data_IF_153841548279
#
_entry.id   IF_153841548279
#
_cell.length_a   1.000
_cell.length_b   1.000
_cell.length_c   1.000
_cell.angle_alpha   90.00
_cell.angle_beta   90.00
_cell.angle_gamma   90.00
#
_symmetry.space_group_name_H-M   'P 1'
#
loop_
_entity.id
_entity.type
_entity.pdbx_description
1 polymer ?
#
# COMPACT_ATOMS: atom_id res chain seq x y z
N UNK A 1 4.75 0.81 -16.28
CA UNK A 1 3.80 1.05 -15.74
C UNK A 1 2.59 2.44 -16.49
N UNK A 2 1.20 2.38 -16.22
CA UNK A 2 0.95 3.43 -17.38
C UNK A 2 0.16 3.67 -16.34
N UNK A 3 0.56 5.77 -15.94
CA UNK A 3 -0.09 6.55 -14.74
C UNK A 3 -1.45 7.05 -14.69
N UNK A 4 -2.15 6.62 -15.92
CA UNK A 4 -4.05 6.90 -15.92
C UNK A 4 -4.36 6.54 -14.82
N UNK A 5 -4.10 5.65 -14.00
CA UNK A 5 -4.72 4.74 -13.00
C UNK A 5 -4.49 4.57 -11.72
N UNK A 6 -3.53 5.53 -11.66
CA UNK A 6 -3.08 5.58 -9.90
C UNK A 6 -4.24 5.67 -8.94
N UNK A 7 -5.19 5.38 -8.33
CA UNK A 7 -7.13 5.82 -7.77
C UNK A 7 -6.19 5.63 -6.43
N UNK A 8 -6.50 6.72 -5.45
CA UNK A 8 -6.80 6.87 -4.19
C UNK A 8 -8.13 6.06 -4.03
N UNK A 9 -7.96 4.95 -3.17
CA UNK A 9 -9.04 4.32 -2.59
C UNK A 9 -9.42 3.84 -1.48
N UNK A 10 -10.61 3.44 -0.75
CA UNK A 10 -10.65 3.41 0.56
C UNK A 10 -10.86 1.89 0.84
N UNK A 11 -9.41 1.44 1.57
CA UNK A 11 -9.11 -0.12 1.76
C UNK A 11 -9.96 -0.55 3.29
N UNK A 12 -10.76 -1.34 3.23
CA UNK A 12 -11.56 -2.25 4.78
C UNK A 12 -10.45 -2.82 4.69
N UNK A 13 -10.09 -2.54 6.30
CA UNK A 13 -8.87 -3.82 7.22
C UNK A 13 -9.82 -4.00 8.01
N UNK A 14 -10.04 -5.44 8.39
CA UNK A 14 -10.41 -6.42 9.28
C UNK A 14 -9.95 -7.08 9.91
N UNK A 15 -9.08 -6.64 11.31
CA UNK A 15 -8.58 -7.63 12.16
C UNK A 15 -9.69 -8.31 13.37
N UNK A 16 -9.30 -9.63 13.06
CA UNK A 16 -10.06 -10.89 13.93
C UNK A 16 -8.46 -10.65 15.00
N UNK A 17 -9.62 -10.43 16.45
CA UNK A 17 -9.16 -10.85 17.70
C UNK A 17 -8.63 -11.98 18.04
N UNK A 18 -7.98 -12.02 18.52
CA UNK A 18 -7.92 -13.84 19.02
C UNK A 18 -9.32 -14.67 19.99
N UNK A 19 -10.05 -13.63 20.34
CA UNK A 19 -11.31 -13.93 21.17
C UNK A 19 -12.76 -13.82 20.35
N UNK A 20 -12.20 -14.16 18.98
CA UNK A 20 -12.92 -13.76 17.63
C UNK A 20 -14.11 -12.30 17.77
N UNK A 21 -13.77 -11.44 18.24
CA UNK A 21 -14.39 -10.36 18.04
C UNK A 21 -13.38 -9.36 16.56
N UNK A 22 -14.11 -8.96 15.81
CA UNK A 22 -13.71 -8.54 14.51
C UNK A 22 -14.07 -6.88 14.88
N UNK A 23 -12.67 -5.87 14.44
CA UNK A 23 -12.67 -4.46 14.22
C UNK A 23 -12.33 -4.56 12.82
N UNK A 24 -13.33 -3.27 12.26
CA UNK A 24 -12.86 -2.73 10.52
C UNK A 24 -13.15 -1.38 10.96
N UNK A 25 -11.68 -1.13 10.32
CA UNK A 25 -11.17 0.36 9.65
C UNK A 25 -11.28 0.30 8.46
N UNK A 26 -11.01 1.97 8.02
CA UNK A 26 -11.25 2.29 7.13
C UNK A 26 -9.97 2.93 6.86
N UNK A 27 -9.10 2.84 5.60
CA UNK A 27 -7.89 3.36 5.25
C UNK A 27 -7.31 3.81 3.72
N UNK A 28 -6.45 5.08 3.74
CA UNK A 28 -6.59 5.41 2.39
C UNK A 28 -5.66 4.37 2.53
N UNK A 29 -5.24 3.85 0.82
CA UNK A 29 -4.09 2.59 -0.27
C UNK A 29 -4.35 3.47 -1.47
N UNK A 30 -3.12 3.48 -2.40
CA UNK A 30 -3.20 3.72 -3.37
C UNK A 30 -3.27 2.57 -4.49
N UNK A 31 -4.12 2.63 -5.70
CA UNK A 31 -4.30 1.64 -6.23
C UNK A 31 -3.20 1.47 -7.40
N UNK A 32 -2.62 0.56 -7.31
CA UNK A 32 -1.47 0.23 -8.39
C UNK A 32 -1.57 -0.44 -9.65
N UNK A 33 -2.44 -1.71 -9.57
CA UNK A 33 -2.62 -2.52 -10.53
C UNK A 33 -3.97 -2.57 -10.50
N UNK A 34 -4.98 -3.52 -11.12
CA UNK A 34 -6.00 -3.87 -10.96
C UNK A 34 -6.29 -4.92 -9.56
N UNK A 35 -5.35 -5.16 -9.08
CA UNK A 35 -5.41 -6.18 -8.04
C UNK A 35 -4.65 -6.14 -6.90
N UNK A 36 -3.93 -5.18 -6.80
CA UNK A 36 -2.73 -4.17 -5.76
C UNK A 36 -2.85 -3.09 -5.14
N UNK A 37 -2.50 -3.27 -4.61
CA UNK A 37 -2.51 -1.58 -3.69
C UNK A 37 -1.17 -1.47 -2.83
N UNK A 38 -0.63 0.00 -3.21
CA UNK A 38 0.11 0.62 -1.65
C UNK A 38 0.17 0.85 -1.04
N UNK A 39 0.08 0.41 0.50
CA UNK A 39 -0.70 1.09 1.76
C UNK A 39 1.02 1.54 1.82
N UNK A 40 0.54 2.56 2.72
CA UNK A 40 1.62 3.85 3.72
C UNK A 40 1.59 3.30 5.08
N UNK A 41 2.47 3.08 5.78
CA UNK A 41 2.14 2.80 7.00
C UNK A 41 3.45 4.09 7.86
N UNK A 42 3.10 4.17 9.23
CA UNK A 42 4.13 4.81 10.20
C UNK A 42 5.32 4.42 9.98
N UNK A 43 5.44 3.23 9.78
CA UNK A 43 6.33 1.92 10.32
C UNK A 43 6.59 1.58 9.07
N UNK A 44 6.31 1.78 7.60
CA UNK A 44 6.73 1.24 6.29
C UNK A 44 5.70 1.31 5.38
N UNK A 45 6.00 0.32 4.73
CA UNK A 45 5.17 0.19 3.10
C UNK A 45 4.50 -0.97 2.97
N UNK A 46 3.53 -1.39 2.21
CA UNK A 46 3.16 -2.50 1.94
C UNK A 46 2.55 -2.58 0.28
N UNK A 47 2.94 -3.45 -0.45
CA UNK A 47 1.99 -3.75 -1.69
C UNK A 47 1.36 -5.05 -0.90
N UNK A 48 -0.32 -4.88 -0.71
CA UNK A 48 -1.15 -6.05 -0.90
C UNK A 48 -2.18 -6.16 -2.05
N UNK A 49 -2.57 -7.79 -1.85
CA UNK A 49 -3.56 -7.87 -2.84
C UNK A 49 -5.03 -7.49 -2.59
N UNK A 50 -5.40 -7.05 -3.08
CA UNK A 50 -7.53 -6.92 -2.87
C UNK A 50 -7.99 -7.63 -3.78
N UNK A 51 -9.40 -7.52 -3.26
CA UNK A 51 -10.60 -8.21 -3.69
C UNK A 51 -11.58 -7.14 -3.32
N UNK A 52 -12.70 -7.08 -4.45
CA UNK A 52 -13.74 -6.39 -4.05
C UNK A 52 -14.96 -7.51 -3.02
N UNK A 53 -14.90 -6.95 -2.40
CA UNK A 53 -16.76 -7.58 -1.37
C UNK A 53 -17.40 -7.01 -1.88
N UNK A 54 -18.47 -6.82 -0.93
CA UNK A 54 -19.83 -6.81 -0.85
C UNK A 54 -20.26 -4.98 -0.95
N UNK A 55 -20.87 -4.36 -1.66
CA UNK A 55 -20.80 -3.24 -1.95
C UNK A 55 -19.50 -2.36 -2.76
N UNK A 56 -18.69 -2.96 -3.48
CA UNK A 56 -17.71 -2.49 -3.99
C UNK A 56 -16.56 -2.31 -2.99
N UNK A 57 -16.21 -2.46 -1.48
CA UNK A 57 -15.67 -2.57 -0.66
C UNK A 57 -14.86 -2.97 -0.98
N UNK A 58 -13.43 -2.15 -0.73
CA UNK A 58 -11.88 -3.54 -1.09
C UNK A 58 -11.37 -3.59 0.18
N UNK A 59 -11.62 -5.21 0.05
CA UNK A 59 -10.84 -5.91 0.95
C UNK A 59 -9.45 -6.60 0.89
N UNK A 60 -8.39 -6.01 1.62
CA UNK A 60 -7.00 -6.81 1.65
C UNK A 60 -6.72 -8.18 1.63
N UNK A 61 -6.05 -8.57 0.79
CA UNK A 61 -6.16 -9.87 1.11
C UNK A 61 -4.26 -10.41 1.61
N UNK A 62 -3.55 -10.89 0.58
CA UNK A 62 -1.96 -11.04 1.17
C UNK A 62 -1.21 -10.35 0.84
N UNK A 63 -0.29 -10.03 1.72
CA UNK A 63 0.91 -8.98 1.48
C UNK A 63 1.72 -9.70 0.61
N UNK A 64 2.26 -9.11 -0.41
CA UNK A 64 3.06 -8.96 -1.69
C UNK A 64 4.72 -8.43 -1.50
N UNK A 65 4.54 -7.61 -1.03
CA UNK A 65 5.76 -6.72 -0.37
C UNK A 65 5.57 -6.29 0.86
N UNK A 66 6.29 -6.26 1.73
CA UNK A 66 6.85 -5.34 3.18
C UNK A 66 7.67 -5.03 3.19
N UNK A 67 8.00 -3.41 3.30
CA UNK A 67 9.23 -3.07 3.95
C UNK A 67 9.04 -2.21 5.06
N UNK A 68 9.47 -2.82 5.57
CA UNK A 68 9.38 -1.84 7.66
C UNK A 68 10.52 -1.50 7.47
N UNK A 69 10.19 -0.56 8.74
CA UNK A 69 11.44 0.78 8.69
C UNK A 69 10.35 2.55 8.77
N UNK A 70 10.90 3.29 9.47
CA UNK A 70 10.21 4.62 9.44
C UNK A 70 10.14 5.18 8.34
N UNK A 71 9.09 5.49 7.64
CA UNK A 71 9.00 6.33 6.03
C UNK A 71 8.36 7.97 6.62
N UNK A 72 9.47 8.52 5.97
CA UNK A 72 9.27 9.96 5.80
C UNK A 72 8.52 9.94 4.64
N UNK A 73 6.92 10.12 4.78
CA UNK A 73 5.86 10.53 3.86
C UNK A 73 6.54 11.96 2.77
N UNK A 74 6.86 12.94 3.57
CA UNK A 74 7.00 13.81 3.17
C UNK A 74 8.64 13.82 1.66
N UNK A 75 8.68 12.15 1.66
CA UNK A 75 10.18 11.96 1.15
C UNK A 75 9.45 11.30 -0.76
N UNK A 76 8.30 10.77 -0.58
CA UNK A 76 7.72 9.95 -0.82
C UNK A 76 6.91 10.41 -2.10
N UNK A 77 6.97 11.30 -3.06
CA UNK A 77 6.22 11.31 -4.10
C UNK A 77 5.64 10.15 -5.25
N UNK A 78 5.16 9.36 -4.53
CA UNK A 78 4.20 8.12 -5.32
C UNK A 78 3.57 8.89 -6.61
N UNK A 79 3.68 10.25 -7.15
CA UNK A 79 3.57 10.44 -8.45
C UNK A 79 4.52 10.19 -9.80
N UNK A 80 5.70 10.51 -8.92
CA UNK A 80 6.47 10.30 -9.81
C UNK A 80 7.08 8.55 -9.95
N UNK A 81 6.37 7.50 -8.85
CA UNK A 81 6.90 6.19 -9.02
C UNK A 81 6.21 6.08 -9.84
N UNK A 82 5.60 5.66 -10.71
CA UNK A 82 4.21 5.12 -11.32
C UNK A 82 4.79 5.57 -13.14
N UNK A 83 5.53 6.01 -13.22
CA UNK A 83 6.53 6.31 -14.27
C UNK A 83 8.34 5.67 -14.75
N UNK A 84 8.06 5.00 -13.34
CA UNK A 84 9.46 4.14 -13.23
C UNK A 84 9.37 2.72 -13.67
N UNK A 85 10.67 2.03 -13.59
CA UNK A 85 10.56 0.24 -13.99
C UNK A 85 10.18 -0.44 -12.70
N UNK A 86 10.17 -1.14 -12.82
CA UNK A 86 9.58 -2.24 -11.07
C UNK A 86 11.33 -2.22 -10.54
N UNK A 87 12.38 -2.19 -10.97
CA UNK A 87 13.21 -2.27 -10.51
C UNK A 87 13.78 -0.61 -10.22
N UNK A 88 13.36 0.37 -10.89
CA UNK A 88 13.52 1.64 -9.97
C UNK A 88 12.59 1.88 -9.39
N UNK A 89 11.56 1.45 -9.25
CA UNK A 89 10.47 1.16 -7.79
C UNK A 89 11.20 0.93 -6.38
N UNK A 90 11.28 -0.09 -6.91
CA UNK A 90 11.79 -0.99 -5.50
C UNK A 90 13.09 0.23 -5.15
N UNK A 91 14.01 0.57 -6.04
CA UNK A 91 15.00 1.61 -5.88
C UNK A 91 14.47 2.82 -5.15
N UNK A 92 13.68 3.62 -5.72
CA UNK A 92 13.27 4.98 -5.05
C UNK A 92 12.37 4.05 -3.28
N UNK A 93 11.74 2.98 -3.35
CA UNK A 93 11.41 2.50 -2.32
C UNK A 93 12.85 2.07 -0.83
N UNK A 94 13.66 1.18 -1.64
CA UNK A 94 14.45 1.59 -1.07
C UNK A 94 15.49 2.43 -0.59
N UNK A 95 15.57 3.81 -1.78
CA UNK A 95 16.22 4.78 -1.15
C UNK A 95 16.02 5.60 -0.11
N UNK A 96 14.64 5.74 0.17
CA UNK A 96 14.03 6.18 1.57
C UNK A 96 14.44 5.63 2.83
N UNK A 97 14.92 4.25 2.46
CA UNK A 97 14.86 3.32 3.45
C UNK A 97 17.21 3.67 4.01
N UNK A 98 17.78 4.55 3.15
CA UNK A 98 19.04 4.55 3.18
C UNK A 98 18.98 5.74 4.61
N UNK A 99 18.12 6.78 3.84
CA UNK A 99 18.86 7.61 4.72
C UNK A 99 17.84 8.01 6.33
N UNK A 100 17.54 6.90 6.48
CA UNK A 100 16.61 6.74 8.37
C UNK A 100 17.39 6.22 8.93
N UNK A 101 19.56 5.79 8.37
CA UNK A 101 20.53 5.28 9.37
C UNK A 101 21.73 6.40 9.20
#
# INVERSE_FOLDING_TARGET
MNLQNVEQVNVNITIENGDGSKVTFTERAYKITDNHVLSIYEDGISIEEFTYGNNDKIILGDTVLDLQGDLNETLVDITQIGNTSALDFLLALASIKKEAH
#
